data_IF_007047492634
#
_entry.id   IF_007047492634
#
_cell.length_a   1.000
_cell.length_b   1.000
_cell.length_c   1.000
_cell.angle_alpha   90.00
_cell.angle_beta   90.00
_cell.angle_gamma   90.00
#
_symmetry.space_group_name_H-M   'P 1'
#
loop_
_entity.id
_entity.type
_entity.pdbx_description
1 polymer ?
#
# COMPACT_ATOMS: atom_id res chain seq x y z
N UNK A 1 -9.72 -27.00 1.20
CA UNK A 1 -9.70 -26.92 2.84
C UNK A 1 -9.31 -25.48 3.06
N UNK A 2 -10.13 -24.63 3.81
CA UNK A 2 -9.80 -23.67 3.88
C UNK A 2 -9.00 -23.64 5.51
N UNK A 3 -7.79 -23.36 5.01
CA UNK A 3 -6.52 -23.04 6.19
C UNK A 3 -7.19 -21.79 7.33
N UNK A 4 -6.91 -22.18 8.27
CA UNK A 4 -6.78 -21.43 9.22
C UNK A 4 -6.06 -20.35 9.47
N UNK A 5 -6.53 -19.10 9.51
CA UNK A 5 -5.36 -17.74 9.38
C UNK A 5 -4.30 -18.10 10.01
N UNK A 6 -3.05 -18.12 9.81
CA UNK A 6 -2.06 -17.87 10.34
C UNK A 6 -2.03 -17.00 11.85
N UNK A 7 -0.90 -17.31 12.89
CA UNK A 7 -1.18 -16.35 14.41
C UNK A 7 -0.57 -15.16 13.81
N UNK A 8 -1.01 -14.05 14.66
CA UNK A 8 -1.20 -12.71 14.39
C UNK A 8 0.56 -12.13 13.89
N UNK A 9 1.55 -12.89 14.95
CA UNK A 9 3.00 -12.79 14.98
C UNK A 9 3.54 -12.92 13.40
N UNK A 10 3.32 -14.25 13.35
CA UNK A 10 3.47 -14.73 11.50
C UNK A 10 2.88 -13.50 10.94
N UNK A 11 1.52 -12.95 10.51
CA UNK A 11 0.95 -11.98 9.54
C UNK A 11 1.74 -10.86 9.96
N UNK A 12 2.18 -10.22 11.16
CA UNK A 12 3.09 -9.39 11.42
C UNK A 12 4.31 -9.71 10.98
N UNK A 13 4.60 -9.94 11.10
CA UNK A 13 6.39 -10.81 10.02
C UNK A 13 5.65 -11.13 8.99
N UNK A 14 5.50 -11.01 8.13
CA UNK A 14 5.17 -11.37 6.85
C UNK A 14 4.58 -9.55 6.26
N UNK A 15 3.40 -8.68 6.75
CA UNK A 15 3.89 -7.39 6.75
C UNK A 15 5.28 -6.41 6.47
N UNK A 16 5.87 -6.98 7.86
CA UNK A 16 7.28 -6.49 7.53
C UNK A 16 8.17 -6.38 6.78
N UNK A 17 7.67 -7.64 6.40
CA UNK A 17 9.04 -8.24 5.22
C UNK A 17 8.54 -7.85 4.11
N UNK A 18 7.25 -8.15 3.60
CA UNK A 18 6.35 -7.42 2.55
C UNK A 18 6.80 -5.97 2.37
N UNK A 19 6.38 -5.12 3.11
CA UNK A 19 6.46 -3.86 2.82
C UNK A 19 8.17 -3.48 3.01
N UNK A 20 9.05 -4.37 3.30
CA UNK A 20 10.50 -4.22 3.43
C UNK A 20 11.21 -4.37 2.06
N UNK A 21 10.46 -5.51 1.29
CA UNK A 21 10.69 -6.12 0.29
C UNK A 21 10.14 -4.87 -0.77
N UNK A 22 9.23 -4.61 -0.62
CA UNK A 22 8.32 -3.70 -1.56
C UNK A 22 9.30 -2.28 -1.70
N UNK A 23 9.70 -1.49 -0.54
CA UNK A 23 10.29 -0.82 -0.74
C UNK A 23 11.60 -0.33 -0.78
N UNK A 24 12.37 -1.73 -0.69
CA UNK A 24 13.45 -1.95 -1.19
C UNK A 24 13.77 -2.32 -2.65
N UNK A 25 12.80 -2.78 -3.19
CA UNK A 25 12.28 -2.59 -4.79
C UNK A 25 12.14 -1.19 -5.61
N UNK A 26 11.21 -0.29 -4.96
CA UNK A 26 10.99 0.59 -5.17
C UNK A 26 12.35 1.61 -5.10
N UNK A 27 12.95 1.89 -4.10
CA UNK A 27 13.88 2.60 -4.09
C UNK A 27 15.62 2.04 -4.40
N UNK A 28 15.75 0.89 -4.13
CA UNK A 28 16.75 0.05 -5.38
C UNK A 28 16.45 0.49 -6.84
N UNK A 29 15.19 0.14 -7.31
CA UNK A 29 15.16 0.60 -8.82
C UNK A 29 15.43 1.70 -9.29
N UNK A 30 15.09 2.70 -8.47
CA UNK A 30 15.11 4.17 -8.45
C UNK A 30 17.08 4.63 -8.61
N UNK A 31 17.41 3.80 -7.22
CA UNK A 31 19.20 4.48 -7.70
C UNK A 31 19.66 3.44 -9.00
N UNK A 32 19.30 2.40 -9.39
CA UNK A 32 19.84 1.67 -10.51
C UNK A 32 19.34 2.58 -11.75
N UNK A 33 17.84 3.26 -11.77
CA UNK A 33 17.70 3.79 -12.99
C UNK A 33 18.17 4.71 -13.37
N UNK A 34 18.74 5.67 -12.17
CA UNK A 34 19.44 6.80 -11.67
C UNK A 34 20.51 6.73 -12.56
N UNK A 35 21.34 5.40 -12.38
CA UNK A 35 22.94 5.42 -12.52
C UNK A 35 22.70 4.64 -14.10
N UNK A 36 22.06 4.42 -14.58
CA UNK A 36 21.96 4.06 -16.13
C UNK A 36 21.25 5.03 -17.09
N UNK A 37 20.67 5.81 -16.78
CA UNK A 37 19.53 6.97 -17.71
C UNK A 37 20.07 7.96 -17.24
N UNK A 38 20.51 8.89 -17.80
CA UNK A 38 19.93 10.78 -17.33
C UNK A 38 18.47 11.29 -18.05
N UNK A 39 17.64 10.13 -18.64
CA UNK A 39 16.34 10.94 -19.29
C UNK A 39 15.63 10.10 -18.23
N UNK A 40 14.76 11.60 -17.41
CA UNK A 40 14.02 11.49 -16.36
C UNK A 40 12.57 9.93 -16.78
N UNK A 41 12.43 9.93 -18.04
CA UNK A 41 10.99 9.18 -18.59
C UNK A 41 11.70 8.12 -18.31
N UNK A 42 12.51 7.63 -19.28
CA UNK A 42 13.47 6.29 -18.75
C UNK A 42 13.88 5.70 -17.03
N UNK A 43 13.68 6.90 -16.72
CA UNK A 43 14.07 6.75 -14.91
C UNK A 43 12.71 6.88 -14.39
N UNK A 44 11.77 6.94 -14.64
CA UNK A 44 10.50 6.75 -13.86
C UNK A 44 10.00 5.61 -14.43
N UNK A 45 9.93 4.90 -15.97
CA UNK A 45 9.55 3.89 -16.60
C UNK A 45 9.94 2.83 -15.62
N UNK A 46 11.02 2.74 -15.49
CA UNK A 46 11.80 1.63 -15.38
C UNK A 46 11.78 1.50 -13.53
N UNK A 47 11.71 2.62 -13.23
CA UNK A 47 11.15 2.13 -11.15
C UNK A 47 9.58 1.81 -11.34
N UNK A 48 8.78 2.59 -11.90
CA UNK A 48 7.31 1.61 -12.36
C UNK A 48 6.83 0.62 -12.41
N UNK A 49 7.92 -0.01 -13.82
CA UNK A 49 7.66 -1.28 -13.98
C UNK A 49 8.22 -2.01 -13.03
N UNK A 50 9.24 -1.82 -12.36
CA UNK A 50 10.11 -2.56 -11.84
C UNK A 50 9.41 -2.52 -9.89
N UNK A 51 8.53 -2.17 -9.59
CA UNK A 51 7.68 -1.43 -8.28
C UNK A 51 6.48 -1.89 -8.49
N UNK A 52 5.69 -2.06 -10.10
CA UNK A 52 4.20 -2.68 -10.30
C UNK A 52 4.34 -4.36 -9.96
N UNK A 53 5.85 -4.80 -10.65
CA UNK A 53 5.86 -6.34 -11.10
C UNK A 53 6.17 -6.84 -9.48
N UNK A 54 7.23 -6.03 -8.75
CA UNK A 54 7.19 -6.26 -7.21
C UNK A 54 6.37 -6.00 -6.57
N UNK A 55 5.59 -5.21 -6.43
CA UNK A 55 4.28 -5.35 -6.05
C UNK A 55 3.30 -6.23 -5.99
N UNK A 56 3.36 -6.98 -7.15
CA UNK A 56 2.08 -7.86 -8.07
C UNK A 56 2.85 -9.41 -7.37
N UNK A 57 3.87 -9.69 -7.42
CA UNK A 57 4.67 -10.77 -6.49
C UNK A 57 4.59 -10.54 -5.51
N UNK A 58 4.81 -9.71 -4.50
CA UNK A 58 4.79 -9.82 -2.95
C UNK A 58 3.35 -9.90 -2.79
N UNK A 59 2.14 -9.39 -3.53
CA UNK A 59 0.66 -9.79 -2.90
C UNK A 59 0.69 -11.00 -3.30
N UNK A 60 0.65 -11.81 -4.58
CA UNK A 60 0.37 -13.10 -5.03
C UNK A 60 1.41 -13.99 -3.81
N UNK A 61 2.46 -13.72 -3.29
CA UNK A 61 2.77 -14.74 -2.42
C UNK A 61 2.81 -14.41 -0.93
N UNK A 62 2.44 -13.05 -0.58
CA UNK A 62 2.28 -12.69 0.86
C UNK A 62 0.45 -12.58 1.12
N UNK A 63 -0.13 -12.85 0.03
CA UNK A 63 -1.17 -12.73 0.02
C UNK A 63 -2.55 -13.50 1.15
N UNK A 64 -1.94 -14.69 0.87
CA UNK A 64 -1.87 -15.89 1.55
C UNK A 64 -2.32 -16.03 3.13
N UNK A 65 -1.01 -15.39 4.02
CA UNK A 65 -0.27 -15.09 5.18
C UNK A 65 -1.05 -14.20 5.80
N UNK A 66 -0.99 -12.75 5.38
CA UNK A 66 -1.15 -12.14 6.36
C UNK A 66 -2.20 -10.66 5.50
N UNK A 67 -2.40 -10.78 4.30
CA UNK A 67 -3.49 -10.28 3.14
C UNK A 67 -2.62 -8.99 2.37
N UNK A 68 -1.36 -8.67 2.53
CA UNK A 68 -0.32 -8.34 1.97
C UNK A 68 -0.61 -6.65 2.03
N UNK A 69 -1.11 -6.31 2.62
CA UNK A 69 -1.53 -4.83 3.18
C UNK A 69 -0.19 -3.72 2.50
N UNK A 70 1.06 -4.62 3.32
CA UNK A 70 2.06 -3.51 2.50
C UNK A 70 1.83 -1.99 2.88
N UNK A 71 0.85 -1.59 3.46
CA UNK A 71 0.01 -0.28 3.86
C UNK A 71 -0.55 0.04 4.38
N UNK A 72 -0.31 1.47 5.43
CA UNK A 72 -1.80 1.82 6.67
C UNK A 72 -2.85 2.16 6.43
N UNK A 73 -3.01 2.99 4.98
CA UNK A 73 -3.93 2.91 4.03
C UNK A 73 -4.87 2.21 4.09
N UNK A 74 -4.14 1.15 3.69
CA UNK A 74 -5.20 -0.44 2.97
C UNK A 74 -4.93 -0.83 4.60
N UNK A 75 -4.51 -0.88 5.17
CA UNK A 75 -4.77 -1.86 6.75
C UNK A 75 -6.08 -1.21 7.44
N UNK A 76 -5.90 0.24 7.33
CA UNK A 76 -7.04 1.02 8.09
C UNK A 76 -8.59 1.11 7.07
N UNK A 77 -8.32 0.54 5.51
CA UNK A 77 -9.28 0.55 5.08
C UNK A 77 -10.59 -0.40 5.45
N UNK A 78 -9.32 -1.64 4.67
CA UNK A 78 -10.33 -3.12 5.19
C UNK A 78 -10.68 -3.48 7.06
N UNK A 79 -10.24 -2.46 8.00
CA UNK A 79 -10.45 -2.94 9.27
C UNK A 79 -11.84 -2.06 9.29
N UNK A 80 -12.01 -0.34 8.85
CA UNK A 80 -12.75 0.46 8.61
C UNK A 80 -14.39 -0.62 7.85
N UNK A 81 -13.76 -1.18 7.34
CA UNK A 81 -14.88 -1.72 6.23
C UNK A 81 -15.85 -3.40 7.08
N UNK A 82 -15.30 -3.29 8.61
CA UNK A 82 -15.53 -4.42 9.68
C UNK A 82 -15.16 -5.36 8.82
N UNK A 83 -14.26 -5.62 7.90
CA UNK A 83 -14.06 -7.46 7.41
C UNK A 83 -12.75 -7.88 8.53
N UNK A 84 -12.54 -7.34 9.10
CA UNK A 84 -11.06 -7.83 9.93
C UNK A 84 -11.87 -8.08 11.34
N UNK A 85 -11.44 -9.26 11.63
CA UNK A 85 -12.02 -9.71 13.08
C UNK A 85 -11.10 -9.08 13.96
N UNK A 86 -9.76 -8.98 13.66
CA UNK A 86 -8.36 -8.36 14.60
C UNK A 86 -8.93 -6.93 14.88
N UNK A 87 -9.27 -6.54 16.08
CA UNK A 87 -8.90 -5.75 16.72
C UNK A 87 -7.98 -4.77 16.58
N UNK A 88 -7.85 -3.68 17.09
CA UNK A 88 -7.77 -2.24 17.16
C UNK A 88 -5.68 -2.70 17.72
N UNK A 89 -5.77 -3.41 18.04
CA UNK A 89 -4.25 -4.00 18.43
C UNK A 89 -3.64 -4.56 16.88
N UNK A 90 -4.50 -5.34 16.69
CA UNK A 90 -4.07 -5.85 15.15
C UNK A 90 -3.59 -4.99 13.94
N UNK A 91 -4.30 -3.68 14.42
CA UNK A 91 -3.95 -2.61 13.43
C UNK A 91 -3.25 -1.78 13.44
N UNK A 92 -2.37 -1.93 14.82
CA UNK A 92 -1.42 -0.84 15.48
C UNK A 92 -0.36 -1.91 15.24
N UNK A 93 -0.20 -2.99 15.72
CA UNK A 93 0.75 -3.90 15.06
C UNK A 93 1.25 -4.28 13.81
N UNK A 94 0.19 -4.18 12.72
CA UNK A 94 0.62 -3.86 11.22
C UNK A 94 0.68 -2.81 10.86
N UNK A 95 0.55 -1.97 11.51
CA UNK A 95 0.85 -0.41 10.69
C UNK A 95 2.32 -0.41 11.22
N UNK A 96 2.98 -0.80 12.99
CA UNK A 96 4.00 -0.57 13.03
C UNK A 96 5.10 -1.68 12.28
N UNK A 97 4.64 -2.63 12.16
CA UNK A 97 5.66 -3.81 11.18
C UNK A 97 5.93 -2.91 9.73
N UNK A 98 4.72 -2.34 9.09
CA UNK A 98 4.56 -1.49 8.11
C UNK A 98 5.65 -0.40 8.03
N UNK A 99 5.92 0.27 8.79
CA UNK A 99 6.92 1.21 9.18
C UNK A 99 7.90 1.14 9.18
N UNK A 100 8.48 -0.34 10.14
CA UNK A 100 9.64 -0.50 10.31
C UNK A 100 10.24 -1.11 9.29
N UNK A 101 9.38 -2.09 8.43
CA UNK A 101 9.30 -2.41 7.50
C UNK A 101 10.29 -1.99 6.27
N UNK A 102 9.22 -0.69 5.77
CA UNK A 102 9.21 0.13 5.33
C UNK A 102 11.33 0.87 5.12
N UNK A 103 11.57 1.09 6.39
CA UNK A 103 12.58 1.95 6.87
C UNK A 103 13.65 0.60 6.47
N UNK A 104 13.73 -0.27 7.22
CA UNK A 104 15.14 -1.76 6.94
C UNK A 104 14.89 -1.86 5.03
N UNK A 105 13.92 -1.49 4.47
CA UNK A 105 14.26 -2.07 2.80
C UNK A 105 14.50 -0.67 2.65
N UNK A 106 14.36 0.57 2.90
CA UNK A 106 15.26 2.00 2.28
C UNK A 106 16.64 1.69 2.60
N UNK A 107 16.80 1.11 3.95
CA UNK A 107 18.40 1.00 4.37
C UNK A 107 18.87 -0.23 3.59
N UNK A 108 18.28 -1.16 3.22
CA UNK A 108 18.97 -2.01 2.49
C UNK A 108 19.17 -1.83 1.05
N UNK A 109 18.19 -1.33 0.30
CA UNK A 109 18.25 -1.00 -0.87
C UNK A 109 20.16 0.27 -0.78
N UNK A 110 19.74 1.16 0.10
CA UNK A 110 21.24 1.76 -0.16
C UNK A 110 22.04 0.73 0.20
N UNK A 111 22.41 -0.17 1.43
CA UNK A 111 23.45 -0.90 1.49
C UNK A 111 23.71 -2.16 0.04
N UNK A 112 22.63 -2.61 -0.45
CA UNK A 112 22.92 -2.77 -1.69
C UNK A 112 23.53 -2.14 -3.02
N UNK A 113 23.67 -0.95 -2.91
CA UNK A 113 24.43 -0.17 -4.17
C UNK A 113 25.72 0.50 -3.54
N UNK A 114 26.17 0.21 -1.83
CA UNK A 114 27.27 0.41 -1.55
C UNK A 114 27.12 1.89 -1.11
N UNK A 115 25.77 2.75 -0.75
CA UNK A 115 25.71 3.79 -0.33
C UNK A 115 25.61 3.70 1.05
N UNK A 116 25.82 5.03 1.59
CA UNK A 116 25.71 4.80 3.34
C UNK A 116 24.22 4.91 3.53
N UNK A 117 24.19 4.13 4.23
CA UNK A 117 22.50 4.03 4.52
C UNK A 117 22.02 5.00 5.31
N UNK A 118 20.73 5.28 5.71
CA UNK A 118 20.27 6.15 6.35
C UNK A 118 20.25 8.06 6.10
N UNK A 119 21.04 8.46 4.51
CA UNK A 119 21.11 9.52 4.67
C UNK A 119 19.61 9.81 4.02
N UNK A 120 19.20 10.94 4.84
CA UNK A 120 17.87 11.90 4.59
C UNK A 120 17.58 12.18 2.89
N UNK A 121 16.68 12.13 2.25
CA UNK A 121 16.48 12.43 1.39
C UNK A 121 16.02 14.05 1.06
N UNK A 122 16.56 14.78 0.42
CA UNK A 122 16.62 16.16 -0.12
C UNK A 122 15.14 16.88 -0.65
N UNK A 123 14.84 15.84 -1.37
CA UNK A 123 13.54 16.23 -2.73
C UNK A 123 12.63 16.51 -2.05
N UNK A 124 11.92 17.80 -1.98
CA UNK A 124 10.88 18.22 -1.63
C UNK A 124 9.44 18.46 -2.66
N UNK A 125 8.51 17.65 -1.69
CA UNK A 125 7.42 17.54 -2.03
C UNK A 125 6.44 17.96 -1.47
N UNK A 126 6.43 19.05 -1.13
CA UNK A 126 5.09 20.38 -0.50
C UNK A 126 4.33 20.51 -1.01
N UNK A 127 4.68 20.66 -2.66
CA UNK A 127 3.74 21.49 -3.48
C UNK A 127 1.98 21.12 -3.55
N UNK A 128 1.04 21.55 -3.76
CA UNK A 128 -0.46 21.59 -3.65
C UNK A 128 -1.02 20.41 -4.80
N UNK A 129 -0.08 20.88 -5.95
CA UNK A 129 -0.69 19.83 -6.83
C UNK A 129 -0.35 17.91 -6.92
N UNK A 130 1.21 17.56 -5.77
CA UNK A 130 1.24 17.05 -5.40
C UNK A 130 0.98 16.12 -4.16
N UNK A 131 0.60 16.84 -3.19
CA UNK A 131 -0.42 16.31 -2.36
C UNK A 131 -1.94 16.09 -3.17
N UNK A 132 -2.88 16.72 -4.05
CA UNK A 132 -3.68 16.59 -4.66
C UNK A 132 -3.53 14.69 -5.03
N UNK A 133 -2.15 14.69 -5.99
CA UNK A 133 -1.84 13.90 -6.79
C UNK A 133 -2.00 12.38 -5.42
N UNK A 134 -1.45 12.80 -4.64
CA UNK A 134 -1.69 11.72 -3.56
C UNK A 134 -2.85 10.64 -3.27
N UNK A 135 -3.71 12.43 -2.92
CA UNK A 135 -5.33 12.17 -2.66
C UNK A 135 -5.97 11.46 -3.75
N UNK A 136 -5.46 11.42 -4.97
CA UNK A 136 -6.45 10.50 -5.84
C UNK A 136 -5.79 9.19 -6.12
N UNK A 137 -4.63 8.73 -5.92
CA UNK A 137 -3.55 8.07 -6.63
C UNK A 137 -3.73 6.54 -5.29
N UNK A 138 -4.26 7.65 -3.64
CA UNK A 138 -4.78 6.48 -2.91
C UNK A 138 -6.27 6.61 -3.23
N UNK A 139 -7.11 7.28 -3.19
CA UNK A 139 -8.62 6.63 -3.64
C UNK A 139 -8.72 5.96 -4.50
N UNK A 140 -8.06 5.75 -5.66
CA UNK A 140 -8.26 5.16 -6.65
C UNK A 140 -7.49 3.86 -6.03
N UNK A 141 -6.39 3.39 -5.60
CA UNK A 141 -5.81 2.34 -4.67
C UNK A 141 -7.19 1.55 -3.94
N UNK A 142 -7.67 2.90 -3.14
CA UNK A 142 -8.59 1.65 -2.09
C UNK A 142 -10.03 1.14 -2.83
N UNK A 143 -9.81 2.07 -3.71
CA UNK A 143 -11.44 1.85 -4.42
C UNK A 143 -11.16 0.34 -5.28
N UNK A 144 -9.95 0.43 -5.76
CA UNK A 144 -9.90 -0.96 -6.45
C UNK A 144 -9.78 -2.06 -5.35
N UNK A 145 -8.98 -2.14 -4.45
CA UNK A 145 -9.06 -2.82 -3.16
C UNK A 145 -10.67 -3.48 -2.83
N UNK A 146 -11.16 -2.52 -2.45
CA UNK A 146 -12.63 -2.55 -1.85
C UNK A 146 -13.57 -2.82 -3.34
N UNK A 147 -13.45 -2.53 -3.98
CA UNK A 147 -13.97 -2.76 -5.35
C UNK A 147 -13.92 -4.46 -6.20
N UNK A 148 -12.60 -5.03 -5.88
CA UNK A 148 -12.45 -6.40 -6.37
C UNK A 148 -13.06 -7.45 -4.74
N UNK A 149 -13.29 -6.58 -3.14
CA UNK A 149 -13.55 -7.56 -2.60
C UNK A 149 -15.34 -7.54 -2.89
N UNK A 150 -15.78 -6.49 -2.79
CA UNK A 150 -17.63 -5.83 -3.36
C UNK A 150 -17.89 -7.00 -4.58
N UNK A 151 -17.29 -7.24 -5.35
CA UNK A 151 -17.25 -8.05 -6.95
C UNK A 151 -16.90 -9.43 -6.27
N UNK A 152 -16.20 -10.06 -5.40
CA UNK A 152 -15.87 -11.27 -5.08
C UNK A 152 -14.95 -12.25 -5.42
N UNK A 153 -14.03 -10.83 -6.27
CA UNK A 153 -12.79 -11.32 -7.08
C UNK A 153 -11.59 -11.40 -6.23
N UNK A 154 -11.33 -11.33 -4.58
CA UNK A 154 -9.81 -10.42 -3.87
C UNK A 154 -8.61 -11.59 -4.82
N UNK A 155 -8.78 -12.41 -5.78
CA UNK A 155 -7.97 -13.31 -6.20
C UNK A 155 -6.92 -12.69 -7.35
N UNK A 156 -7.73 -10.96 -7.84
CA UNK A 156 -7.18 -10.31 -8.91
C UNK A 156 -6.26 -9.60 -8.61
N UNK A 157 -6.13 -9.11 -6.80
CA UNK A 157 -5.38 -8.30 -6.53
C UNK A 157 -4.11 -7.81 -7.00
N UNK A 158 -3.48 -9.05 -6.87
CA UNK A 158 -1.92 -9.06 -7.33
C UNK A 158 -2.03 -8.72 -8.55
N UNK A 159 -2.18 -8.24 -9.80
CA UNK A 159 -2.83 -7.92 -10.66
C UNK A 159 -3.34 -6.49 -10.89
N UNK A 160 -4.32 -6.54 -10.39
CA UNK A 160 -5.40 -5.23 -10.36
C UNK A 160 -4.36 -4.00 -9.52
N UNK A 161 -4.05 -4.20 -8.35
CA UNK A 161 -3.07 -3.37 -7.64
C UNK A 161 -2.24 -3.08 -8.53
N UNK A 162 -1.26 -3.66 -8.71
CA UNK A 162 -0.07 -3.51 -9.50
C UNK A 162 -0.18 -2.91 -10.56
N UNK A 163 -1.44 -2.99 -11.46
CA UNK A 163 -1.38 -2.25 -12.86
C UNK A 163 -1.75 -1.01 -12.29
N UNK A 164 -2.75 -0.92 -11.36
CA UNK A 164 -3.44 0.81 -10.65
C UNK A 164 -1.90 0.97 -10.27
N UNK A 165 -1.41 0.34 -9.46
CA UNK A 165 0.22 1.61 -8.95
C UNK A 165 0.92 1.59 -10.16
N UNK A 166 0.90 0.70 -10.70
CA UNK A 166 1.78 1.05 -12.22
C UNK A 166 1.41 2.05 -13.34
N UNK A 167 -0.07 2.53 -13.01
CA UNK A 167 -0.70 3.30 -13.87
C UNK A 167 -0.66 4.80 -13.20
N UNK A 168 -0.86 4.76 -11.79
CA UNK A 168 -0.67 5.98 -11.00
C UNK A 168 0.32 6.48 -10.55
N UNK A 169 1.94 6.26 -10.98
CA UNK A 169 3.35 6.02 -10.88
C UNK A 169 3.09 7.58 -12.14
N UNK A 170 2.25 7.37 -13.16
CA UNK A 170 2.09 8.15 -14.48
C UNK A 170 1.40 9.28 -14.69
N UNK A 171 -0.05 9.01 -14.71
CA UNK A 171 -1.14 9.69 -14.58
C UNK A 171 -1.10 10.65 -13.50
N UNK A 172 -0.61 10.48 -12.25
CA UNK A 172 -0.94 11.34 -11.13
C UNK A 172 0.57 12.20 -10.94
N UNK A 173 0.77 13.42 -10.78
CA UNK A 173 2.01 14.58 -10.41
C UNK A 173 2.54 14.22 -9.69
N UNK A 174 2.53 13.41 -8.75
CA UNK A 174 3.18 13.04 -7.34
C UNK A 174 4.28 11.73 -7.54
N UNK A 175 3.75 10.82 -8.79
CA UNK A 175 4.50 9.42 -8.69
C UNK A 175 3.88 8.76 -7.84
N UNK A 176 2.61 8.93 -7.29
CA UNK A 176 1.83 8.09 -5.93
C UNK A 176 2.77 6.98 -5.64
N UNK A 177 3.10 7.60 -4.65
CA UNK A 177 3.66 6.85 -3.31
C UNK A 177 1.86 5.76 -2.61
N UNK A 178 1.34 6.39 -2.42
CA UNK A 178 0.09 5.91 -2.03
C UNK A 178 0.03 5.22 -1.01
N UNK A 179 1.02 5.85 0.26
CA UNK A 179 1.51 4.67 1.20
C UNK A 179 2.14 5.49 2.51
N UNK A 180 1.60 5.76 3.12
CA UNK A 180 1.92 6.37 4.28
C UNK A 180 3.54 5.55 4.78
N UNK A 181 3.28 4.18 4.91
CA UNK A 181 4.38 3.68 5.47
C UNK A 181 5.84 3.63 4.02
N UNK A 182 5.19 3.43 2.99
CA UNK A 182 6.86 3.74 1.89
C UNK A 182 7.12 5.54 1.38
N UNK A 183 5.81 6.03 2.40
CA UNK A 183 6.44 7.56 2.22
C UNK A 183 7.05 7.61 3.21
N UNK A 184 7.35 7.66 4.35
CA UNK A 184 8.28 7.18 5.96
C UNK A 184 9.91 6.24 5.39
N UNK A 185 9.68 5.47 4.85
CA UNK A 185 10.67 4.71 4.38
C UNK A 185 11.79 5.41 3.24
N UNK A 186 11.34 6.00 2.40
CA UNK A 186 12.07 6.81 1.58
C UNK A 186 12.52 7.74 1.52
N UNK A 187 12.09 8.65 2.67
CA UNK A 187 12.65 9.49 3.82
C UNK A 187 13.93 9.54 4.13
N UNK A 188 14.44 7.98 3.88
CA UNK A 188 15.44 7.09 4.80
C UNK A 188 16.84 7.02 3.44
N UNK A 189 16.13 7.53 2.17
CA UNK A 189 16.62 7.32 0.88
C UNK A 189 17.31 8.41 0.45
N UNK A 190 18.17 9.45 -0.16
CA UNK A 190 18.71 10.50 -1.08
C UNK A 190 18.70 9.74 -2.57
N UNK A 191 17.68 9.12 -2.78
CA UNK A 191 17.38 8.95 -4.60
C UNK A 191 16.41 9.76 -5.19
N UNK A 192 16.60 9.13 -6.75
CA UNK A 192 15.48 9.97 -7.20
C UNK A 192 14.15 9.60 -6.90
N UNK A 193 13.70 8.64 -6.00
CA UNK A 193 12.21 8.04 -5.24
C UNK A 193 12.04 8.79 -3.92
N UNK A 194 13.28 9.78 -3.11
CA UNK A 194 13.13 10.39 -1.80
C UNK A 194 11.83 11.21 -1.83
N UNK A 195 11.89 11.77 -0.40
CA UNK A 195 11.24 12.46 -0.19
C UNK A 195 11.66 13.26 1.48
N UNK A 196 11.96 14.24 1.27
CA UNK A 196 12.07 15.33 2.34
C UNK A 196 11.42 15.05 3.70
N UNK A 197 12.04 14.63 4.72
CA UNK A 197 11.40 14.59 6.18
C UNK A 197 10.32 15.33 5.88
N UNK A 198 10.26 16.50 5.91
CA UNK A 198 9.63 18.10 6.18
C UNK A 198 8.46 17.73 5.18
N UNK A 199 8.22 16.75 4.27
CA UNK A 199 7.21 16.61 3.40
C UNK A 199 6.48 14.95 3.67
N UNK A 200 6.94 14.13 4.61
CA UNK A 200 5.85 12.95 5.02
C UNK A 200 5.04 13.43 5.89
N UNK A 201 4.75 14.48 6.71
CA UNK A 201 3.72 14.59 6.97
C UNK A 201 2.14 15.15 6.05
N UNK A 202 2.55 15.71 4.97
CA UNK A 202 1.63 16.44 4.32
C UNK A 202 1.05 15.73 3.47
N UNK A 203 2.46 14.22 2.69
CA UNK A 203 1.76 13.34 1.99
C UNK A 203 0.96 12.46 2.81
N UNK A 204 1.28 11.79 4.31
CA UNK A 204 0.59 11.01 5.06
C UNK A 204 -0.71 11.68 5.28
N UNK A 205 -0.85 12.69 4.93
CA UNK A 205 -2.54 13.19 5.54
C UNK A 205 -3.49 13.25 3.84
N UNK A 206 -2.31 13.66 2.85
CA UNK A 206 -3.13 13.58 1.29
C UNK A 206 -3.82 12.08 1.29
N UNK A 207 -2.91 11.20 2.08
CA UNK A 207 -3.07 9.91 1.84
C UNK A 207 -4.30 9.29 2.60
N UNK A 208 -4.02 9.95 3.68
CA UNK A 208 -5.45 9.20 4.16
C UNK A 208 -6.76 10.23 3.87
N UNK A 209 -6.95 11.29 3.46
CA UNK A 209 -8.29 12.19 2.87
C UNK A 209 -8.03 10.94 1.66
N UNK A 210 -7.55 10.49 0.79
CA UNK A 210 -7.48 9.79 -0.18
C UNK A 210 -8.38 8.29 0.36
N UNK A 211 -7.66 8.10 1.09
CA UNK A 211 -7.79 6.48 1.64
C UNK A 211 -9.85 7.02 1.80
N UNK A 212 -10.37 8.07 2.83
CA UNK A 212 -11.57 8.15 2.97
C UNK A 212 -12.44 8.63 1.70
N UNK A 213 -12.21 9.32 0.86
CA UNK A 213 -12.39 9.71 -0.43
C UNK A 213 -12.65 8.21 -1.33
N UNK A 214 -11.45 7.20 -1.38
CA UNK A 214 -11.69 6.19 -2.06
C UNK A 214 -13.16 5.20 -1.31
N UNK A 215 -13.10 5.09 0.27
CA UNK A 215 -14.24 4.29 0.82
C UNK A 215 -15.66 4.62 0.40
N UNK A 216 -15.55 6.16 0.20
CA UNK A 216 -16.79 6.42 0.08
C UNK A 216 -17.00 6.45 -1.75
N UNK A 217 -16.21 6.13 -2.56
CA UNK A 217 -16.73 6.06 -3.52
C UNK A 217 -17.07 4.72 -3.92
N UNK A 218 -16.43 3.56 -3.31
CA UNK A 218 -16.20 2.16 -3.37
C UNK A 218 -17.75 2.50 -2.79
N UNK A 219 -18.55 2.63 -1.55
CA UNK A 219 -19.82 2.57 -1.26
C UNK A 219 -20.80 3.05 -1.98
N UNK A 220 -20.61 4.41 -2.83
CA UNK A 220 -21.44 4.98 -4.20
C UNK A 220 -21.37 4.23 -4.91
N UNK A 221 -20.26 3.35 -5.27
CA UNK A 221 -20.25 2.46 -6.72
C UNK A 221 -21.25 1.23 -6.36
N UNK A 222 -20.57 0.17 -5.20
CA UNK A 222 -21.20 -0.80 -4.77
C UNK A 222 -21.85 -0.91 -4.10
N UNK A 223 -22.51 0.11 -3.34
CA UNK A 223 -23.83 0.13 -1.81
C UNK A 223 -22.81 -0.17 -0.66
N UNK A 224 -23.15 0.03 0.14
CA UNK A 224 -22.66 -0.29 1.71
C UNK A 224 -23.23 -1.82 1.80
N UNK A 225 -22.84 -2.84 2.17
CA UNK A 225 -23.25 -4.14 2.52
C UNK A 225 -23.96 -3.69 3.79
N UNK A 226 -25.12 -4.18 3.86
CA UNK A 226 -25.65 -4.80 4.75
C UNK A 226 -25.52 -5.67 5.59
N UNK A 227 -24.80 -6.33 6.58
CA UNK A 227 -24.71 -7.07 7.67
C UNK A 227 -26.16 -8.02 7.19
N UNK A 228 -26.12 -9.12 6.28
CA UNK A 228 -26.58 -9.96 6.45
C UNK A 228 -27.50 -10.59 7.93
N UNK A 229 -28.89 -9.81 8.16
CA UNK A 229 -29.17 -10.06 9.31
C UNK A 229 -29.20 -11.69 9.21
N UNK A 230 -28.33 -12.71 10.53
CA UNK A 230 -28.73 -14.13 10.55
C UNK A 230 -30.34 -14.15 10.13
N UNK A 231 -30.74 -15.52 9.56
CA UNK A 231 -32.46 -15.49 9.48
C UNK A 231 -32.62 -16.06 11.06
N UNK A 232 -33.80 -15.12 10.98
CA UNK A 232 -33.93 -15.29 13.05
C UNK A 232 -34.55 -16.57 13.03
N UNK A 233 -34.05 -17.47 13.80
CA UNK A 233 -34.15 -18.81 14.47
C UNK A 233 -35.50 -19.32 14.62
N UNK A 234 -36.42 -18.23 14.71
CA UNK A 234 -37.97 -18.44 15.09
C UNK A 234 -38.75 -18.00 13.16
N UNK A 235 -38.08 -17.92 12.47
CA UNK A 235 -38.95 -18.22 11.46
C UNK A 235 -38.83 -19.61 11.02
N UNK A 236 -37.86 -20.42 11.17
CA UNK A 236 -37.93 -21.76 10.59
C UNK A 236 -38.87 -22.52 11.25
N UNK A 237 -39.46 -21.70 12.29
CA UNK A 237 -40.30 -22.83 13.44
C UNK A 237 -41.91 -22.28 12.80
N UNK A 238 -41.61 -21.94 11.81
CA UNK A 238 -43.33 -21.58 11.48
C UNK A 238 -43.85 -22.22 9.93
N UNK A 239 -42.57 -23.26 9.63
CA UNK A 239 -43.14 -23.72 8.45
C UNK A 239 -42.78 -25.33 8.26
N UNK A 240 -42.83 -25.65 9.59
CA UNK A 240 -43.47 -27.49 9.99
C UNK A 240 -44.67 -27.86 10.41
#
# INVERSE_FOLDING_TARGET
MRMSPPALPRRVAAEFIGTGALVAVVVGSGIRADTLSQDIGVRLLANAAASAIGLGLLIALIGPLSGAHFNPVVTLSEWWSGRREGGSREVLAYIGAQLAGAVAGALLAEAMFGRAPGAWATESRSALHLLLGEAVATAGLVLVVQGLRHIGRPALAPVAVAGYIGAAIWFTSSGSFANPAATVGRAFSDSFTGIAPASVPAFAAAQLLGMLLGMVLAGVLYGTRRASAEPNPADARRTG
#
